data_IF_820381559931
#
_entry.id   IF_820381559931
#
_cell.length_a   1.000
_cell.length_b   1.000
_cell.length_c   1.000
_cell.angle_alpha   90.00
_cell.angle_beta   90.00
_cell.angle_gamma   90.00
#
_symmetry.space_group_name_H-M   'P 1'
#
loop_
_entity.id
_entity.type
_entity.pdbx_description
1 polymer ?
#
# COMPACT_ATOMS: atom_id res chain seq x y z
N UNK A 1 -15.15 -11.15 32.77
CA UNK A 1 -14.53 -12.31 32.61
C UNK A 1 -13.88 -12.18 30.93
N UNK A 2 -13.17 -12.02 30.38
CA UNK A 2 -12.08 -11.94 28.96
C UNK A 2 -12.26 -13.06 28.70
N UNK A 3 -12.87 -13.21 27.36
CA UNK A 3 -13.27 -14.34 26.55
C UNK A 3 -12.31 -15.31 26.56
N UNK A 4 -11.64 -16.94 26.51
CA UNK A 4 -10.92 -17.82 26.32
C UNK A 4 -10.09 -17.41 24.90
N UNK A 5 -11.04 -16.27 23.90
CA UNK A 5 -10.31 -16.24 22.64
C UNK A 5 -8.65 -15.00 22.76
N UNK A 6 -9.16 -14.04 23.75
CA UNK A 6 -8.74 -13.15 23.97
C UNK A 6 -7.24 -13.26 24.95
N UNK A 7 -6.74 -14.31 25.45
CA UNK A 7 -6.03 -15.22 26.25
C UNK A 7 -5.22 -16.00 25.55
N UNK A 8 -5.70 -16.86 24.44
CA UNK A 8 -4.85 -17.70 23.58
C UNK A 8 -4.08 -16.85 22.63
N UNK A 9 -4.73 -15.34 21.82
CA UNK A 9 -3.69 -14.77 21.11
C UNK A 9 -2.94 -13.80 22.22
N UNK A 10 -2.77 -13.90 23.56
CA UNK A 10 -1.68 -12.87 24.25
C UNK A 10 -0.29 -13.95 24.52
N UNK A 11 -1.18 -15.35 24.48
CA UNK A 11 0.45 -16.08 25.08
C UNK A 11 1.42 -16.32 23.63
N UNK A 12 0.49 -16.61 22.17
CA UNK A 12 0.99 -16.62 21.02
C UNK A 12 1.79 -15.32 20.75
N UNK A 13 1.34 -13.91 20.94
CA UNK A 13 1.94 -12.70 20.71
C UNK A 13 3.48 -12.88 21.19
N UNK A 14 3.19 -13.28 22.99
CA UNK A 14 4.36 -12.97 23.45
C UNK A 14 5.36 -13.92 23.25
N UNK A 15 5.15 -14.79 22.72
CA UNK A 15 6.17 -16.05 22.66
C UNK A 15 7.20 -15.81 20.61
N UNK A 16 6.43 -14.87 20.39
CA UNK A 16 7.08 -14.07 18.98
C UNK A 16 7.92 -13.12 19.26
N UNK A 17 7.12 -12.31 20.03
CA UNK A 17 8.06 -10.76 20.37
C UNK A 17 9.55 -11.16 21.43
N UNK A 18 9.38 -12.48 22.05
CA UNK A 18 10.77 -12.76 22.94
C UNK A 18 11.66 -13.18 21.97
N UNK A 19 11.76 -13.83 20.54
CA UNK A 19 12.58 -14.37 19.73
C UNK A 19 13.35 -13.27 18.78
N UNK A 20 12.48 -12.31 18.85
CA UNK A 20 13.08 -11.02 17.52
C UNK A 20 14.87 -10.51 17.95
N UNK A 21 15.45 -10.81 19.27
CA UNK A 21 16.35 -10.78 19.73
C UNK A 21 17.69 -11.31 18.65
N UNK A 22 17.47 -12.54 18.21
CA UNK A 22 18.63 -12.69 17.30
C UNK A 22 18.50 -12.74 15.70
N UNK A 23 18.76 -12.07 15.50
CA UNK A 23 19.80 -12.08 13.59
C UNK A 23 20.56 -11.66 13.43
N UNK A 24 21.24 -12.91 12.82
CA UNK A 24 22.74 -12.43 12.27
C UNK A 24 22.88 -11.41 11.19
N UNK A 25 23.90 -10.51 10.66
CA UNK A 25 23.97 -9.70 9.77
C UNK A 25 24.07 -10.66 8.31
N UNK A 26 22.37 -9.86 7.77
CA UNK A 26 22.19 -10.30 6.20
C UNK A 26 23.33 -9.59 5.36
N UNK A 27 23.83 -11.17 4.56
CA UNK A 27 24.88 -10.35 3.27
C UNK A 27 24.56 -9.56 1.99
N UNK A 28 24.53 -8.76 1.82
CA UNK A 28 23.59 -7.71 0.87
C UNK A 28 24.27 -8.85 -0.75
N UNK A 29 23.66 -9.39 -1.37
CA UNK A 29 24.00 -10.01 -3.09
C UNK A 29 23.28 -8.92 -4.24
N UNK A 30 24.38 -8.54 -4.35
CA UNK A 30 23.92 -7.23 -5.99
C UNK A 30 23.59 -7.87 -6.64
N UNK A 31 21.81 -7.46 -6.91
CA UNK A 31 21.39 -8.01 -8.04
C UNK A 31 21.84 -6.89 -9.27
N UNK A 32 22.42 -7.56 -10.47
CA UNK A 32 22.80 -6.81 -11.52
C UNK A 32 21.66 -7.29 -12.61
N UNK A 33 20.98 -6.14 -13.04
CA UNK A 33 19.68 -6.26 -13.87
C UNK A 33 20.23 -6.31 -15.53
N UNK A 34 19.75 -6.87 -15.93
CA UNK A 34 20.30 -7.12 -17.45
C UNK A 34 19.68 -5.84 -18.60
N UNK A 35 20.18 -5.10 -19.31
CA UNK A 35 19.84 -4.33 -20.14
C UNK A 35 19.10 -4.85 -21.32
N UNK A 36 17.49 -4.73 -21.95
CA UNK A 36 16.92 -5.16 -22.65
C UNK A 36 18.24 -4.95 -24.13
N UNK A 37 17.86 -6.01 -25.18
CA UNK A 37 18.51 -6.02 -26.16
C UNK A 37 18.07 -4.86 -27.15
N UNK A 38 19.07 -4.07 -27.66
CA UNK A 38 19.09 -2.65 -28.81
C UNK A 38 18.95 -3.69 -29.83
N UNK A 39 17.53 -3.89 -30.74
CA UNK A 39 16.94 -4.77 -32.24
C UNK A 39 17.71 -3.30 -32.70
N UNK A 40 19.17 -2.97 -33.52
CA UNK A 40 19.41 -2.69 -34.58
C UNK A 40 18.52 -3.20 -36.07
N UNK A 41 17.91 -2.39 -36.14
CA UNK A 41 16.95 -2.62 -37.53
C UNK A 41 17.82 -2.39 -38.77
N UNK A 42 18.40 -3.21 -39.36
CA UNK A 42 19.01 -3.20 -40.55
C UNK A 42 18.31 -1.75 -41.79
N UNK A 43 18.54 -0.83 -41.96
CA UNK A 43 18.17 -0.24 -42.88
C UNK A 43 18.38 -0.50 -44.37
N UNK A 44 17.46 -1.15 -45.23
CA UNK A 44 16.85 -1.67 -46.58
C UNK A 44 16.89 -0.64 -47.03
N UNK A 45 17.82 0.24 -47.91
CA UNK A 45 17.64 1.48 -48.78
C UNK A 45 16.68 0.70 -49.99
N UNK A 46 15.49 0.97 -50.52
CA UNK A 46 15.01 0.64 -51.41
C UNK A 46 14.09 2.10 -52.32
N UNK A 47 14.86 2.24 -52.94
CA UNK A 47 13.93 3.79 -54.13
C UNK A 47 12.70 3.52 -53.98
N UNK A 48 11.64 4.44 -53.85
CA UNK A 48 10.54 4.52 -54.04
C UNK A 48 9.95 4.19 -55.58
N UNK A 49 9.27 3.46 -56.12
CA UNK A 49 8.62 3.83 -57.57
C UNK A 49 7.23 5.13 -57.92
N UNK A 50 7.65 5.83 -58.63
CA UNK A 50 6.78 7.09 -58.80
C UNK A 50 5.24 6.94 -58.53
N UNK A 51 4.62 8.03 -57.66
CA UNK A 51 3.32 8.41 -57.55
C UNK A 51 2.62 8.62 -58.19
N UNK A 52 1.17 6.92 -58.05
CA UNK A 52 0.42 7.52 -58.56
C UNK A 52 -0.67 7.76 -57.43
N UNK A 53 -1.77 8.69 -57.59
CA UNK A 53 -2.85 9.53 -57.12
C UNK A 53 -3.92 8.28 -57.09
N UNK A 54 -3.75 7.75 -55.91
CA UNK A 54 -5.04 6.49 -55.75
C UNK A 54 -5.66 7.26 -54.35
N UNK A 55 -6.49 7.78 -55.12
CA UNK A 55 -7.64 8.49 -54.31
C UNK A 55 -8.26 7.14 -53.44
N UNK A 56 -7.89 6.78 -51.99
CA UNK A 56 -8.52 5.94 -51.16
C UNK A 56 -8.98 7.18 -50.04
N UNK A 57 -10.52 6.58 -49.89
CA UNK A 57 -11.60 7.29 -48.78
C UNK A 57 -10.74 6.95 -47.69
N UNK A 58 -10.82 7.74 -46.39
CA UNK A 58 -10.38 8.02 -44.97
C UNK A 58 -10.52 6.61 -43.92
N UNK A 59 -9.59 5.78 -44.59
CA UNK A 59 -9.37 4.76 -43.13
C UNK A 59 -9.20 4.77 -41.69
N UNK A 60 -9.49 6.20 -41.78
CA UNK A 60 -8.13 6.98 -40.26
C UNK A 60 -9.76 7.11 -39.15
N UNK A 61 -10.91 6.95 -39.60
CA UNK A 61 -12.08 7.29 -39.01
C UNK A 61 -12.62 5.97 -38.29
N UNK A 62 -12.34 4.98 -38.53
CA UNK A 62 -12.57 3.64 -36.96
C UNK A 62 -11.74 2.59 -36.54
N UNK A 63 -10.34 3.42 -36.77
CA UNK A 63 -9.34 3.36 -35.58
C UNK A 63 -9.51 3.57 -34.26
N UNK A 64 -10.09 5.10 -34.35
CA UNK A 64 -10.18 5.56 -33.06
C UNK A 64 -11.63 5.44 -32.58
N UNK A 65 -12.67 5.30 -33.07
CA UNK A 65 -13.85 4.43 -32.71
C UNK A 65 -13.86 3.71 -31.57
N UNK A 66 -13.13 2.78 -31.56
CA UNK A 66 -13.08 1.86 -30.31
C UNK A 66 -11.58 1.70 -29.59
N UNK A 67 -10.40 2.89 -29.33
CA UNK A 67 -9.73 2.95 -28.41
C UNK A 67 -10.16 2.99 -27.03
N UNK A 68 -11.08 3.15 -26.66
CA UNK A 68 -11.78 3.62 -25.29
C UNK A 68 -12.09 2.46 -24.92
N UNK A 69 -12.38 1.15 -25.61
CA UNK A 69 -12.39 -0.28 -25.29
C UNK A 69 -10.98 -0.92 -24.65
N UNK A 70 -9.99 -0.49 -25.43
CA UNK A 70 -8.74 -0.56 -24.80
C UNK A 70 -8.61 0.21 -23.30
N UNK A 71 -9.01 0.97 -23.13
CA UNK A 71 -9.25 2.51 -21.81
C UNK A 71 -9.86 1.30 -20.86
N UNK A 72 -11.17 0.86 -21.15
CA UNK A 72 -11.70 -0.29 -20.40
C UNK A 72 -11.46 -1.51 -19.55
N UNK A 73 -10.72 -2.20 -20.58
CA UNK A 73 -9.93 -3.62 -20.09
C UNK A 73 -8.59 -2.95 -19.49
N UNK A 74 -7.96 -1.64 -19.09
CA UNK A 74 -6.79 -1.21 -18.86
C UNK A 74 -7.60 -0.88 -17.49
N UNK A 75 -8.47 -0.28 -17.38
CA UNK A 75 -9.11 0.69 -16.01
C UNK A 75 -9.73 -0.74 -14.74
N UNK A 76 -10.31 -1.65 -16.49
CA UNK A 76 -10.79 -2.75 -15.10
C UNK A 76 -10.00 -3.81 -14.57
N UNK A 77 -8.76 -3.87 -15.45
CA UNK A 77 -8.00 -4.55 -14.53
C UNK A 77 -7.09 -3.88 -13.69
N UNK A 78 -6.56 -2.52 -13.59
CA UNK A 78 -6.10 -1.37 -12.63
C UNK A 78 -6.82 -2.21 -11.10
N UNK A 79 -8.55 -1.68 -11.76
CA UNK A 79 -9.51 -1.59 -10.90
C UNK A 79 -9.51 -3.17 -9.78
N UNK A 80 -9.36 -4.06 -10.81
CA UNK A 80 -9.33 -5.87 -10.08
C UNK A 80 -7.83 -5.95 -9.12
N UNK A 81 -6.46 -4.89 -9.56
CA UNK A 81 -5.27 -4.89 -8.81
C UNK A 81 -5.22 -4.68 -7.34
N UNK A 82 -6.17 -3.49 -7.62
CA UNK A 82 -6.42 -2.45 -6.75
C UNK A 82 -6.85 -2.63 -5.58
N UNK A 83 -8.29 -3.33 -5.68
CA UNK A 83 -8.78 -4.00 -4.87
C UNK A 83 -8.70 -5.03 -3.66
N UNK A 84 -7.67 -5.69 -3.62
CA UNK A 84 -6.97 -6.35 -2.90
C UNK A 84 -5.75 -5.96 -1.97
N UNK A 85 -4.95 -4.77 -2.94
CA UNK A 85 -4.32 -3.87 -2.37
C UNK A 85 -4.99 -3.51 -1.23
N UNK A 86 -6.24 -2.68 -1.55
CA UNK A 86 -6.88 -1.51 -0.44
C UNK A 86 -7.44 -2.42 0.76
N UNK A 87 -7.85 -3.71 0.27
CA UNK A 87 -8.41 -4.37 1.68
C UNK A 87 -6.97 -5.01 2.72
N UNK A 88 -5.65 -5.44 1.96
CA UNK A 88 -5.02 -5.81 2.90
C UNK A 88 -4.47 -4.31 3.82
N UNK A 89 -4.10 -3.10 3.15
CA UNK A 89 -3.70 -2.18 3.59
C UNK A 89 -4.59 -1.44 4.65
N UNK A 90 -5.90 -1.61 4.71
CA UNK A 90 -7.19 -1.53 5.40
C UNK A 90 -6.86 -2.33 6.71
N UNK A 91 -6.53 -3.56 6.91
CA UNK A 91 -6.44 -4.44 7.93
C UNK A 91 -5.09 -4.03 8.77
N UNK A 92 -3.80 -3.41 7.98
CA UNK A 92 -2.49 -3.18 8.56
C UNK A 92 -2.98 -1.99 9.09
N UNK A 93 -3.68 -1.01 8.82
CA UNK A 93 -4.24 0.12 9.51
C UNK A 93 -4.99 -0.04 10.51
N UNK A 94 -6.07 -1.03 10.41
CA UNK A 94 -6.42 -1.53 11.76
C UNK A 94 -5.39 -2.37 12.96
N UNK A 95 -4.97 -2.93 12.23
CA UNK A 95 -3.92 -3.18 13.02
C UNK A 95 -2.63 -2.32 14.01
N UNK A 96 -1.87 -1.58 13.42
CA UNK A 96 -1.03 0.14 13.93
C UNK A 96 -1.83 0.80 14.56
N UNK A 97 -3.65 0.82 14.47
CA UNK A 97 -4.54 1.73 15.21
C UNK A 97 -4.82 0.61 16.37
N UNK A 98 -4.41 -0.48 16.58
CA UNK A 98 -4.03 -0.95 18.00
C UNK A 98 -2.91 -1.01 18.35
N UNK A 99 -1.95 -1.05 17.39
CA UNK A 99 -0.87 -1.09 18.67
C UNK A 99 -0.54 0.49 19.19
N UNK A 100 -1.11 1.36 18.24
CA UNK A 100 -1.31 3.05 19.39
C UNK A 100 -1.95 3.18 20.17
N UNK A 101 -2.96 2.05 20.92
CA UNK A 101 -4.15 1.89 21.44
C UNK A 101 -3.26 1.28 22.54
N UNK A 102 -3.06 0.65 22.61
CA UNK A 102 -1.49 -0.45 23.38
C UNK A 102 -0.85 0.15 24.26
N UNK A 103 -0.23 1.21 23.18
CA UNK A 103 1.05 1.79 23.88
C UNK A 103 0.43 3.34 24.60
N UNK A 104 -1.02 3.56 23.97
CA UNK A 104 -1.32 4.19 24.73
C UNK A 104 -1.81 4.19 26.42
N UNK A 105 -2.24 2.47 26.57
CA UNK A 105 -2.69 2.04 27.76
C UNK A 105 -1.24 1.82 28.63
N UNK A 106 -0.90 1.46 27.88
CA UNK A 106 0.75 1.00 28.23
C UNK A 106 1.31 2.55 29.41
N UNK A 107 1.49 3.81 28.58
CA UNK A 107 2.00 4.63 29.45
C UNK A 107 1.18 5.12 30.29
N UNK A 108 -0.09 4.68 29.83
CA UNK A 108 -1.29 5.31 31.57
C UNK A 108 -0.92 4.32 32.02
N UNK A 109 -0.68 2.81 32.31
CA UNK A 109 -0.39 2.41 33.45
C UNK A 109 0.77 2.63 34.11
N UNK A 110 2.18 3.05 33.21
CA UNK A 110 2.97 3.37 34.10
C UNK A 110 3.42 4.61 34.68
N UNK A 111 2.50 5.33 33.46
CA UNK A 111 2.02 7.36 34.64
C UNK A 111 1.49 6.93 35.90
N UNK A 112 0.65 6.00 36.21
CA UNK A 112 0.09 5.50 37.45
C UNK A 112 1.18 5.19 38.58
N UNK A 113 1.53 3.80 37.73
CA UNK A 113 2.97 3.20 38.67
C UNK A 113 3.86 4.08 39.52
N UNK A 114 4.03 5.53 38.42
CA UNK A 114 4.75 6.47 38.69
C UNK A 114 4.02 7.44 40.03
N UNK A 115 2.41 7.59 39.83
CA UNK A 115 1.69 8.03 40.79
C UNK A 115 1.56 7.41 42.00
N UNK A 116 1.38 5.90 42.23
CA UNK A 116 1.17 5.50 43.10
C UNK A 116 2.13 4.82 43.80
N UNK A 117 3.32 4.77 43.41
CA UNK A 117 4.88 4.45 43.59
C UNK A 117 4.94 5.08 44.66
N UNK A 118 4.97 4.72 46.07
CA UNK A 118 6.10 5.23 47.10
C UNK A 118 7.20 4.71 46.82
N UNK A 119 8.25 5.24 45.79
CA UNK A 119 9.30 4.71 45.72
C UNK A 119 10.50 4.83 46.90
N UNK A 120 10.89 3.67 46.80
CA UNK A 120 11.78 3.75 48.32
C UNK A 120 13.59 3.87 48.34
N UNK A 121 13.55 4.04 46.46
CA UNK A 121 15.05 4.36 46.01
C UNK A 121 14.45 5.60 44.90
N UNK A 122 15.39 6.48 44.87
CA UNK A 122 15.63 7.65 43.71
C UNK A 122 15.70 6.91 42.89
N UNK A 123 16.68 5.69 42.53
CA UNK A 123 17.62 4.78 40.99
C UNK A 123 15.78 5.07 40.91
N UNK A 124 15.00 3.73 41.27
CA UNK A 124 13.28 3.06 40.55
C UNK A 124 12.84 4.03 40.05
N UNK A 125 12.79 5.48 40.62
CA UNK A 125 12.10 6.77 39.81
C UNK A 125 12.44 6.74 38.49
N UNK A 126 13.55 7.39 38.55
CA UNK A 126 14.45 7.42 37.73
C UNK A 126 14.67 6.33 36.69
N UNK A 127 14.37 5.08 36.60
CA UNK A 127 14.31 3.82 35.94
C UNK A 127 12.88 4.17 35.49
N UNK A 128 12.07 4.35 35.64
CA UNK A 128 10.71 4.57 35.26
C UNK A 128 10.40 5.78 34.53
N UNK A 129 10.56 6.49 34.92
CA UNK A 129 10.67 7.46 34.30
C UNK A 129 11.37 7.79 32.51
N UNK A 130 12.54 7.31 32.50
CA UNK A 130 13.71 6.54 31.41
C UNK A 130 12.69 5.71 30.36
N UNK A 131 11.82 4.45 30.90
CA UNK A 131 11.45 3.61 30.60
C UNK A 131 9.60 4.76 30.01
N UNK A 132 9.19 5.74 30.94
CA UNK A 132 8.25 6.45 29.94
C UNK A 132 8.88 7.30 29.27
N UNK A 133 9.96 8.00 29.11
CA UNK A 133 10.35 8.45 27.87
C UNK A 133 10.32 7.55 26.56
N UNK A 134 11.37 6.51 26.70
CA UNK A 134 11.02 5.90 25.89
C UNK A 134 9.74 5.18 25.10
N UNK A 135 8.83 4.89 25.73
CA UNK A 135 7.47 4.68 25.23
C UNK A 135 6.76 5.67 24.76
N UNK A 136 7.10 7.41 25.33
CA UNK A 136 6.27 8.20 24.63
C UNK A 136 7.29 8.39 23.27
N UNK A 137 8.63 8.09 22.76
CA UNK A 137 9.19 8.25 21.53
C UNK A 137 8.51 7.41 20.77
N UNK A 138 8.39 6.06 20.93
CA UNK A 138 7.86 4.55 20.26
C UNK A 138 6.13 4.54 19.96
N UNK A 139 5.85 5.20 21.40
CA UNK A 139 4.22 6.01 20.80
C UNK A 139 4.06 6.39 19.95
N UNK A 140 5.20 8.05 19.50
CA UNK A 140 5.42 8.91 18.86
C UNK A 140 5.27 8.51 17.09
N UNK A 141 6.47 7.71 16.92
CA UNK A 141 7.13 6.95 15.67
C UNK A 141 6.17 6.01 15.13
N UNK A 142 5.35 5.32 16.24
CA UNK A 142 4.18 4.36 15.93
C UNK A 142 2.91 5.48 15.27
N UNK A 143 2.57 6.69 15.49
CA UNK A 143 1.77 7.53 15.29
C UNK A 143 1.92 7.92 13.96
N UNK A 144 3.45 8.84 13.57
CA UNK A 144 3.97 9.04 12.63
C UNK A 144 3.66 8.07 11.00
N UNK A 145 3.90 6.39 11.60
CA UNK A 145 3.82 5.37 10.89
C UNK A 145 2.18 5.49 10.58
N UNK A 146 1.58 4.97 11.33
CA UNK A 146 0.02 5.13 11.12
C UNK A 146 -0.13 6.39 10.39
N UNK A 147 -0.26 8.02 10.59
CA UNK A 147 -0.45 8.55 9.32
C UNK A 147 0.10 8.15 7.83
N UNK A 148 1.18 8.09 7.69
CA UNK A 148 1.55 7.99 6.21
C UNK A 148 1.04 6.70 6.11
N UNK A 149 0.61 5.77 6.65
CA UNK A 149 -0.48 4.54 6.39
C UNK A 149 -1.70 4.93 5.93
N UNK A 150 -1.71 5.64 6.68
CA UNK A 150 -3.30 6.33 6.47
C UNK A 150 -3.50 7.51 5.23
N UNK A 151 -2.38 7.70 4.76
CA UNK A 151 -2.45 9.08 3.97
C UNK A 151 -2.49 7.81 2.50
N UNK A 152 -1.34 7.16 2.56
CA UNK A 152 -1.71 6.08 1.00
C UNK A 152 -2.67 4.86 0.98
N UNK A 153 -3.76 4.51 1.89
CA UNK A 153 -4.58 4.55 1.90
C UNK A 153 -5.70 4.96 1.60
N UNK A 154 -5.67 6.46 1.54
CA UNK A 154 -6.89 7.06 1.11
C UNK A 154 -6.53 7.76 0.18
N UNK A 155 -5.01 7.35 -0.79
CA UNK A 155 -4.27 7.70 -2.23
C UNK A 155 -5.31 6.65 -2.86
N UNK A 156 -4.78 5.14 -2.68
CA UNK A 156 -5.16 4.28 -2.94
C UNK A 156 -6.76 3.86 -3.25
N UNK A 157 -7.51 4.77 -2.12
CA UNK A 157 -9.01 4.53 -2.21
C UNK A 157 -9.59 5.68 -2.95
N UNK A 158 -9.11 6.82 -3.30
CA UNK A 158 -9.53 7.85 -4.48
C UNK A 158 -8.63 7.46 -6.05
N UNK A 159 -7.76 6.65 -5.82
CA UNK A 159 -7.62 5.76 -7.25
C UNK A 159 -8.36 4.63 -7.69
N UNK A 160 -8.67 3.92 -6.58
CA UNK A 160 -9.89 2.91 -7.20
C UNK A 160 -11.48 3.66 -7.35
N UNK A 161 -11.74 4.68 -6.68
CA UNK A 161 -12.91 5.34 -7.13
C UNK A 161 -12.75 5.69 -8.17
N UNK A 162 -11.52 6.60 -8.79
CA UNK A 162 -11.71 7.29 -9.81
C UNK A 162 -11.87 6.08 -11.58
N UNK A 163 -11.08 5.14 -11.13
CA UNK A 163 -11.23 4.04 -12.33
C UNK A 163 -12.46 3.34 -12.24
N UNK A 164 -12.86 3.21 -10.94
CA UNK A 164 -14.59 3.14 -10.72
C UNK A 164 -15.33 3.88 -11.88
N UNK A 165 -15.21 5.35 -11.43
CA UNK A 165 -16.20 6.27 -12.40
C UNK A 165 -15.55 6.48 -14.35
N UNK A 166 -14.69 5.99 -14.26
CA UNK A 166 -13.94 6.02 -15.54
C UNK A 166 -14.67 4.72 -16.27
N UNK A 167 -14.73 3.31 -15.49
CA UNK A 167 -15.62 2.10 -16.04
C UNK A 167 -16.99 2.40 -16.43
N UNK A 168 -17.52 3.15 -15.55
CA UNK A 168 -19.15 2.98 -15.43
C UNK A 168 -19.51 4.26 -16.90
N UNK A 169 -18.39 4.78 -16.78
CA UNK A 169 -18.69 5.80 -17.95
C UNK A 169 -18.66 5.17 -19.20
N UNK A 170 -17.32 4.58 -19.27
CA UNK A 170 -17.24 3.74 -20.61
C UNK A 170 -18.26 2.64 -20.63
N UNK A 171 -18.72 1.87 -19.63
CA UNK A 171 -20.02 1.05 -19.86
C UNK A 171 -21.13 1.72 -20.43
N UNK A 172 -21.49 2.70 -19.90
CA UNK A 172 -22.62 3.23 -20.43
C UNK A 172 -22.50 3.67 -22.07
N UNK A 173 -21.19 4.48 -22.44
CA UNK A 173 -21.14 4.74 -23.91
C UNK A 173 -21.47 3.10 -24.51
N UNK A 174 -20.61 2.17 -23.78
CA UNK A 174 -20.69 0.65 -24.49
C UNK A 174 -22.24 0.35 -24.64
N UNK A 175 -22.80 1.05 -23.64
CA UNK A 175 -24.48 0.23 -23.68
C UNK A 175 -25.24 1.13 -24.88
N UNK A 176 -24.90 2.43 -25.00
CA UNK A 176 -25.90 3.12 -25.91
C UNK A 176 -25.47 2.98 -27.42
N UNK A 177 -23.94 2.26 -27.51
CA UNK A 177 -24.10 1.95 -28.99
C UNK A 177 -24.70 0.64 -29.58
N UNK A 178 -24.69 -0.51 -27.76
CA UNK A 178 -25.44 -1.83 -28.07
C UNK A 178 -26.89 -1.63 -28.74
N UNK A 179 -27.34 -0.36 -27.83
CA UNK A 179 -28.94 -0.32 -27.61
C UNK A 179 -29.40 0.61 -28.74
N UNK A 180 -28.58 1.21 -29.88
CA UNK A 180 -28.71 1.82 -30.97
C UNK A 180 -28.15 1.27 -32.22
#
# INVERSE_FOLDING_TARGET
MLDHQTRVWYDQTHAEMKTIHHTPATHVRHMSYPTPPTQARHMSYTTPPPTVPSRTPSVRSSHQDFQWLGELQSHTSDYEYLKPLLRDRRLELQQRQAQLNFWTREIQDRQKQVRDSNFSSGAQRRELQIQLQTLLRDREVARQDYQRQQAEFERLSRQIQSHREIIDNLMQRLRIIVSS
#
